data_IF_887846580947
#
_entry.id   IF_887846580947
#
_cell.length_a   1.000
_cell.length_b   1.000
_cell.length_c   1.000
_cell.angle_alpha   90.00
_cell.angle_beta   90.00
_cell.angle_gamma   90.00
#
_symmetry.space_group_name_H-M   'P 1'
#
loop_
_entity.id
_entity.type
_entity.pdbx_description
1 polymer ?
#
# COMPACT_ATOMS: atom_id res chain seq x y z
N UNK A 1 -12.88 13.46 1.75
CA UNK A 1 -11.77 14.35 1.14
C UNK A 1 -11.45 13.49 0.18
N UNK A 2 -10.49 13.72 -1.20
CA UNK A 2 -10.32 12.54 -1.78
C UNK A 2 -8.60 12.95 -2.10
N UNK A 3 -8.06 12.16 -1.60
CA UNK A 3 -6.08 12.40 -1.79
C UNK A 3 -5.35 11.31 -3.08
N UNK A 4 -4.82 12.93 -4.00
CA UNK A 4 -4.43 12.94 -5.40
C UNK A 4 -3.48 11.68 -5.24
N UNK A 5 -3.69 10.54 -6.37
CA UNK A 5 -2.23 9.00 -6.32
C UNK A 5 -1.05 9.89 -6.62
N UNK A 6 -0.88 11.08 -7.27
CA UNK A 6 0.18 11.30 -7.92
C UNK A 6 0.37 10.69 -8.94
N UNK A 7 -0.24 9.75 -9.66
CA UNK A 7 -0.45 8.85 -11.02
C UNK A 7 -1.13 10.00 -12.11
N UNK A 8 -0.45 10.32 -13.31
CA UNK A 8 -0.88 11.12 -13.94
C UNK A 8 -1.63 10.16 -14.66
N UNK A 9 -2.83 10.75 -15.35
CA UNK A 9 -3.84 10.02 -15.77
C UNK A 9 -4.95 9.05 -14.93
N UNK A 10 -4.49 9.01 -13.73
CA UNK A 10 -5.13 7.89 -12.70
C UNK A 10 -5.93 8.37 -11.92
N UNK A 11 -5.97 9.88 -11.10
CA UNK A 11 -7.02 10.56 -10.37
C UNK A 11 -7.63 11.11 -11.18
N UNK A 12 -8.05 11.57 -12.16
CA UNK A 12 -8.88 11.73 -13.62
C UNK A 12 -10.11 10.67 -13.71
N UNK A 13 -9.52 9.32 -13.82
CA UNK A 13 -10.44 7.89 -13.80
C UNK A 13 -10.93 7.56 -12.29
N UNK A 14 -10.32 8.15 -11.67
CA UNK A 14 -11.00 7.65 -9.71
C UNK A 14 -11.70 8.94 -9.36
N UNK A 15 -12.51 10.09 -10.54
CA UNK A 15 -12.91 11.18 -10.01
C UNK A 15 -12.12 11.75 -8.48
N UNK A 16 -10.98 12.56 -9.08
CA UNK A 16 -10.13 13.26 -8.31
C UNK A 16 -9.43 12.70 -7.02
N UNK A 17 -9.10 11.52 -6.89
CA UNK A 17 -8.21 10.92 -5.88
C UNK A 17 -8.96 9.46 -5.13
N UNK A 18 -8.50 9.15 -4.40
CA UNK A 18 -9.13 8.15 -3.18
C UNK A 18 -9.40 8.91 -2.21
N UNK A 19 -11.02 8.37 -1.49
CA UNK A 19 -10.96 9.12 -0.12
C UNK A 19 -10.62 8.50 0.52
N UNK A 20 -10.24 9.47 1.34
CA UNK A 20 -10.13 9.70 2.91
C UNK A 20 -10.80 9.08 3.61
N UNK A 21 -9.76 7.68 4.63
CA UNK A 21 -10.79 6.83 5.68
C UNK A 21 -10.64 5.69 4.76
N UNK A 22 -10.71 5.36 3.64
CA UNK A 22 -10.85 4.42 2.55
C UNK A 22 -9.48 3.18 2.87
N UNK A 23 -9.97 1.80 3.20
CA UNK A 23 -8.84 1.04 2.77
C UNK A 23 -9.16 0.71 0.79
N UNK A 24 -8.06 0.32 0.37
CA UNK A 24 -7.80 0.12 -1.13
C UNK A 24 -6.82 -1.31 -0.98
N UNK A 25 -7.04 -1.89 -1.67
CA UNK A 25 -6.32 -3.01 -2.17
C UNK A 25 -5.56 -2.87 -3.79
N UNK A 26 -4.14 -2.91 -3.93
CA UNK A 26 -3.47 -3.26 -5.11
C UNK A 26 -3.30 -5.34 -5.15
N UNK A 27 -3.91 -5.50 -6.13
CA UNK A 27 -3.76 -7.08 -6.14
C UNK A 27 -3.17 -7.32 -7.55
N UNK A 28 -2.51 -8.64 -7.44
CA UNK A 28 -1.56 -8.49 -8.99
C UNK A 28 -0.73 -9.86 -8.91
N UNK A 29 0.13 -10.16 -9.58
CA UNK A 29 1.34 -10.84 -9.84
C UNK A 29 2.42 -10.24 -9.45
N UNK A 30 3.64 -10.68 -8.94
CA UNK A 30 4.78 -10.20 -8.38
C UNK A 30 5.14 -9.15 -9.90
N UNK A 31 6.29 -8.09 -9.39
CA UNK A 31 6.96 -7.23 -10.98
C UNK A 31 5.66 -6.43 -11.50
N UNK A 32 4.54 -6.63 -11.33
CA UNK A 32 3.37 -5.47 -12.12
C UNK A 32 3.26 -3.86 -11.77
N UNK A 33 3.63 -3.32 -10.63
CA UNK A 33 3.74 -2.75 -10.26
C UNK A 33 3.57 -1.90 -9.16
N UNK A 34 2.86 -2.73 -8.13
CA UNK A 34 2.44 -2.34 -7.08
C UNK A 34 3.16 -1.74 -5.74
N UNK A 35 4.27 -1.74 -5.64
CA UNK A 35 4.70 -1.38 -5.02
C UNK A 35 5.20 -0.37 -5.30
N UNK A 36 5.71 0.39 -6.45
CA UNK A 36 5.89 1.60 -7.18
C UNK A 36 4.49 2.37 -6.98
N UNK A 37 3.11 1.96 -7.43
CA UNK A 37 1.82 2.72 -6.72
C UNK A 37 1.68 3.15 -5.51
N UNK A 38 2.61 2.30 -4.38
CA UNK A 38 2.29 2.66 -3.17
C UNK A 38 2.96 3.73 -2.34
N UNK A 39 4.44 3.59 -3.21
CA UNK A 39 5.46 4.52 -3.04
C UNK A 39 5.21 5.74 -3.71
N UNK A 40 4.78 6.06 -4.76
CA UNK A 40 4.30 6.97 -5.46
C UNK A 40 3.55 7.76 -4.62
N UNK A 41 2.12 7.08 -4.61
CA UNK A 41 1.27 7.50 -3.21
C UNK A 41 1.06 8.24 -2.18
N UNK A 42 2.62 7.93 -1.52
CA UNK A 42 3.25 7.74 0.01
C UNK A 42 3.90 9.56 -0.58
N UNK A 43 4.75 9.71 -1.71
CA UNK A 43 5.54 10.61 -2.39
C UNK A 43 4.83 11.86 -2.82
N UNK A 44 3.70 11.36 -3.17
CA UNK A 44 2.55 12.37 -3.21
C UNK A 44 2.18 13.28 -2.09
N UNK A 45 1.81 11.97 -1.21
CA UNK A 45 1.51 12.78 0.22
C UNK A 45 2.38 14.04 1.06
N UNK A 46 3.97 13.27 0.80
CA UNK A 46 4.50 14.18 1.56
C UNK A 46 5.13 15.56 0.54
N UNK A 47 4.88 15.28 -0.57
CA UNK A 47 5.04 16.88 -1.67
C UNK A 47 4.13 17.10 -1.11
N UNK A 48 2.98 17.25 -0.68
CA UNK A 48 1.68 18.00 -0.22
C UNK A 48 1.53 18.50 1.22
N UNK A 49 2.93 18.06 2.11
CA UNK A 49 3.09 18.49 3.67
C UNK A 49 2.82 17.50 3.93
N UNK A 50 2.20 16.74 3.73
CA UNK A 50 1.62 15.44 4.64
C UNK A 50 2.64 14.78 5.16
N UNK A 51 2.11 14.06 6.55
CA UNK A 51 2.82 12.77 7.49
C UNK A 51 2.39 11.78 6.46
N UNK A 52 3.03 10.59 6.47
CA UNK A 52 2.44 9.01 5.75
C UNK A 52 3.44 8.16 6.69
N UNK A 53 2.91 6.89 6.66
CA UNK A 53 3.45 5.67 6.94
C UNK A 53 3.25 4.77 5.89
N UNK A 54 4.25 4.09 6.19
CA UNK A 54 4.75 2.89 5.68
C UNK A 54 5.63 1.66 6.22
N UNK A 55 4.72 0.48 6.08
CA UNK A 55 5.07 -0.83 6.52
C UNK A 55 6.18 -1.67 5.41
N UNK A 56 7.31 -1.63 6.28
CA UNK A 56 8.54 -2.30 6.08
C UNK A 56 9.09 -3.68 5.78
N UNK A 57 8.17 -4.21 5.98
CA UNK A 57 7.97 -6.23 5.81
C UNK A 57 8.95 -6.42 4.96
N UNK A 58 8.51 -5.84 3.37
CA UNK A 58 8.69 -6.44 2.46
C UNK A 58 10.10 -6.63 1.36
N UNK A 59 10.64 -5.66 2.39
CA UNK A 59 11.89 -5.46 2.49
C UNK A 59 12.99 -4.55 3.36
N UNK A 60 14.10 -4.51 3.70
CA UNK A 60 15.02 -3.78 4.58
C UNK A 60 14.85 -2.51 3.97
N UNK A 61 14.79 -1.75 5.19
CA UNK A 61 14.75 0.01 4.75
C UNK A 61 15.73 0.59 4.12
N UNK A 62 16.96 0.40 4.32
CA UNK A 62 17.89 0.87 3.25
C UNK A 62 17.07 1.09 1.98
N UNK A 63 16.80 -0.58 1.35
CA UNK A 63 16.98 -0.62 0.17
C UNK A 63 15.26 -0.25 0.10
N UNK A 64 14.16 0.24 0.54
CA UNK A 64 12.81 1.07 -0.01
C UNK A 64 13.79 2.25 0.18
N UNK A 65 15.03 3.16 0.45
CA UNK A 65 15.40 4.28 0.56
C UNK A 65 15.79 4.17 -0.61
N UNK A 66 16.59 3.31 -0.88
CA UNK A 66 17.10 2.96 -2.71
C UNK A 66 16.30 3.17 -3.69
N UNK A 67 14.96 2.68 -3.27
CA UNK A 67 14.00 2.28 -4.41
C UNK A 67 13.25 3.74 -4.38
N UNK A 68 12.51 4.28 -3.70
CA UNK A 68 12.38 5.84 -3.61
C UNK A 68 13.31 6.32 -4.50
N UNK A 69 14.70 6.52 -4.03
CA UNK A 69 15.69 7.61 -4.93
C UNK A 69 15.60 7.09 -6.05
N UNK A 70 15.67 5.55 -6.40
CA UNK A 70 15.41 5.10 -8.24
C UNK A 70 14.59 6.52 -9.12
N UNK A 71 13.30 6.72 -8.34
CA UNK A 71 12.32 7.29 -9.08
C UNK A 71 12.50 9.21 -8.52
N UNK A 72 13.60 9.40 -8.12
CA UNK A 72 14.09 10.77 -7.91
C UNK A 72 13.63 11.39 -6.49
N UNK A 73 12.74 10.14 -5.94
CA UNK A 73 11.90 10.67 -4.35
C UNK A 73 12.99 10.83 -3.59
N UNK A 74 13.33 12.23 -2.86
CA UNK A 74 14.00 11.85 -1.79
C UNK A 74 13.31 11.44 -0.47
N UNK A 75 13.04 10.24 0.38
CA UNK A 75 12.25 10.24 1.76
C UNK A 75 13.10 10.74 3.02
N UNK A 76 14.50 10.75 2.56
CA UNK A 76 15.65 11.11 3.57
C UNK A 76 14.95 12.30 4.28
N UNK A 77 14.77 13.98 4.03
CA UNK A 77 14.22 14.75 4.70
C UNK A 77 12.74 14.77 5.12
N UNK A 78 12.49 13.79 4.27
CA UNK A 78 10.48 13.45 5.27
C UNK A 78 10.97 12.28 6.56
N UNK A 79 12.08 11.62 6.30
CA UNK A 79 12.18 10.64 7.87
C UNK A 79 13.03 11.49 8.89
N UNK A 80 13.61 12.23 8.35
CA UNK A 80 14.81 13.71 9.77
C UNK A 80 13.43 14.50 9.87
N UNK A 81 12.37 15.09 9.02
CA UNK A 81 11.16 15.63 9.96
C UNK A 81 10.58 15.23 10.29
N UNK A 82 10.08 13.64 10.49
CA UNK A 82 8.82 12.84 11.12
C UNK A 82 8.18 12.68 10.49
N UNK A 83 7.96 13.29 9.07
CA UNK A 83 6.88 13.48 8.06
C UNK A 83 6.45 11.78 7.18
N UNK A 84 8.09 10.80 7.34
CA UNK A 84 8.15 9.76 6.74
C UNK A 84 7.98 8.69 7.96
N UNK A 85 6.87 8.24 8.31
CA UNK A 85 6.86 7.14 9.22
C UNK A 85 7.54 5.75 8.70
N UNK A 86 8.31 4.82 8.87
CA UNK A 86 8.87 3.73 8.92
C UNK A 86 8.11 2.60 10.31
N UNK A 87 7.68 1.71 9.81
CA UNK A 87 6.57 1.09 10.92
C UNK A 87 7.27 -0.81 10.39
N UNK A 88 7.16 -1.59 11.18
CA UNK A 88 7.80 -3.01 10.88
C UNK A 88 7.14 -3.87 12.28
N UNK A 89 5.22 -4.54 11.76
CA UNK A 89 5.18 -5.77 12.64
C UNK A 89 6.14 -7.17 12.93
N UNK A 90 5.89 -7.69 13.83
CA UNK A 90 6.77 -8.97 14.08
C UNK A 90 5.70 -9.56 14.66
N UNK A 91 5.25 -11.14 14.27
CA UNK A 91 5.00 -12.31 15.22
C UNK A 91 5.07 -12.23 16.65
N UNK A 92 6.75 -12.56 16.54
CA UNK A 92 7.39 -12.57 17.75
C UNK A 92 8.64 -12.03 17.69
N UNK A 93 8.89 -11.41 18.77
CA UNK A 93 10.12 -10.58 18.81
C UNK A 93 11.21 -11.24 18.19
N UNK A 94 12.29 -11.21 17.04
CA UNK A 94 12.94 -11.45 16.82
C UNK A 94 14.17 -10.22 16.53
N UNK A 95 15.57 -10.60 17.21
CA UNK A 95 16.44 -10.03 16.97
C UNK A 95 17.13 -10.14 15.97
N UNK A 96 17.47 -8.81 14.94
CA UNK A 96 18.82 -8.47 14.13
C UNK A 96 18.65 -8.51 12.64
N UNK A 97 19.29 -7.14 12.16
CA UNK A 97 19.79 -5.92 12.49
C UNK A 97 18.34 -5.01 12.34
N UNK A 98 17.90 -4.84 13.60
CA UNK A 98 16.88 -3.27 13.36
C UNK A 98 17.39 -2.22 12.72
N UNK A 99 16.66 -1.43 11.69
CA UNK A 99 17.15 -0.20 11.46
C UNK A 99 16.69 1.01 12.64
N UNK A 100 17.84 2.12 13.42
CA UNK A 100 16.98 3.00 13.94
C UNK A 100 16.23 3.60 13.65
N UNK A 101 15.70 4.16 12.05
CA UNK A 101 14.84 4.93 11.97
C UNK A 101 13.55 4.47 11.33
N UNK A 102 13.07 2.63 12.11
CA UNK A 102 12.10 2.26 11.72
C UNK A 102 11.70 1.98 12.91
N UNK A 103 10.14 2.11 13.42
CA UNK A 103 9.53 1.53 14.62
C UNK A 103 9.07 0.21 14.76
N UNK A 104 9.85 -0.77 15.68
CA UNK A 104 9.56 -1.75 15.22
C UNK A 104 8.59 -2.65 16.63
N UNK A 105 7.34 -3.27 16.17
CA UNK A 105 6.50 -3.68 17.19
C UNK A 105 5.95 -5.00 17.14
N UNK A 106 5.88 -5.69 18.58
CA UNK A 106 5.41 -7.39 18.57
C UNK A 106 3.39 -7.29 17.94
N UNK A 107 2.98 -8.06 17.59
CA UNK A 107 1.60 -8.60 17.21
C UNK A 107 0.89 -9.29 18.24
N UNK A 108 1.81 -9.95 19.23
CA UNK A 108 1.30 -10.16 20.38
C UNK A 108 1.34 -9.73 21.69
N UNK A 109 2.23 -7.99 21.64
CA UNK A 109 1.69 -7.45 22.58
C UNK A 109 0.56 -6.00 22.23
N UNK A 110 -0.08 -5.94 22.66
CA UNK A 110 -1.22 -5.41 22.55
C UNK A 110 -1.09 -4.33 23.11
N UNK A 111 -0.36 -3.86 24.19
CA UNK A 111 0.07 -2.56 24.79
C UNK A 111 1.17 -1.75 23.71
N UNK A 112 1.81 -2.83 23.50
CA UNK A 112 2.95 -2.29 22.14
C UNK A 112 2.23 -1.43 21.32
N UNK A 113 0.86 -2.58 20.76
CA UNK A 113 0.45 -1.78 19.58
C UNK A 113 -0.56 -0.86 19.00
N UNK A 114 -1.21 -0.24 20.60
CA UNK A 114 -2.38 0.73 20.92
C UNK A 114 -1.27 1.69 20.92
N UNK A 115 0.26 1.88 21.92
CA UNK A 115 0.92 2.98 21.92
C UNK A 115 1.47 3.44 20.28
N UNK A 116 2.13 2.33 19.60
CA UNK A 116 1.99 2.54 18.59
C UNK A 116 1.33 3.47 17.50
N UNK A 117 0.07 3.04 17.92
CA UNK A 117 -1.40 3.40 17.24
C UNK A 117 -1.16 5.05 17.59
N UNK A 118 -1.28 5.15 19.25
CA UNK A 118 -2.15 6.62 19.71
C UNK A 118 -0.70 7.65 19.16
N UNK A 119 0.31 6.95 19.71
CA UNK A 119 1.95 8.43 19.44
C UNK A 119 2.37 7.96 18.49
N UNK A 120 2.28 7.47 17.43
CA UNK A 120 3.07 7.25 15.94
C UNK A 120 2.24 7.75 15.17
N UNK A 121 0.99 7.06 15.04
CA UNK A 121 0.41 7.32 13.80
C UNK A 121 -0.93 8.49 14.20
N UNK A 122 -1.51 8.26 14.75
CA UNK A 122 -2.68 9.38 15.59
C UNK A 122 -1.94 10.66 15.46
N UNK A 123 -1.26 10.52 16.70
CA UNK A 123 -0.38 11.78 17.10
C UNK A 123 0.59 12.26 16.16
N UNK A 124 0.91 11.89 14.84
CA UNK A 124 2.01 12.74 13.98
C UNK A 124 0.40 12.88 12.77
N UNK A 125 -0.55 12.56 12.88
CA UNK A 125 -1.86 13.16 11.99
C UNK A 125 -1.14 12.18 10.54
N UNK A 126 -0.86 11.32 10.13
CA UNK A 126 -0.65 10.12 8.96
C UNK A 126 -2.11 10.46 8.68
N UNK A 127 -1.97 10.58 7.39
CA UNK A 127 -3.39 10.72 6.40
C UNK A 127 -3.28 9.63 5.12
N UNK A 128 -1.24 8.76 5.15
CA UNK A 128 -1.33 7.75 4.06
C UNK A 128 -0.82 6.75 4.50
N UNK A 129 -1.37 5.73 4.84
CA UNK A 129 -0.53 4.44 4.76
C UNK A 129 -0.03 3.34 4.00
N UNK A 130 0.72 2.73 3.92
CA UNK A 130 1.15 1.45 2.84
C UNK A 130 1.36 0.80 3.34
N UNK A 131 1.20 -0.49 3.15
CA UNK A 131 1.27 -1.79 3.76
C UNK A 131 2.51 -2.36 2.43
N UNK A 132 3.94 -2.73 2.54
CA UNK A 132 4.53 -3.72 2.29
C UNK A 132 3.41 -5.46 2.10
N UNK A 133 4.08 -5.69 0.88
CA UNK A 133 3.33 -7.06 0.51
C UNK A 133 3.07 -8.01 1.67
N UNK A 134 2.49 -8.04 2.15
CA UNK A 134 1.76 -8.09 3.68
C UNK A 134 1.38 -9.97 4.03
N UNK A 135 0.34 -10.05 2.49
CA UNK A 135 -0.51 -11.24 2.47
C UNK A 135 0.75 -12.46 2.59
N UNK A 136 1.36 -12.46 1.77
CA UNK A 136 2.22 -13.68 1.50
C UNK A 136 2.90 -14.34 2.71
N UNK A 137 3.91 -12.95 3.32
CA UNK A 137 3.94 -13.65 4.18
C UNK A 137 3.37 -14.09 5.59
N UNK A 138 1.89 -13.19 5.65
CA UNK A 138 1.43 -13.37 6.98
C UNK A 138 0.68 -14.67 6.93
N UNK A 139 -0.06 -15.15 5.66
CA UNK A 139 -1.03 -16.38 5.24
C UNK A 139 -0.04 -17.51 4.82
N UNK A 140 1.79 -17.27 4.40
CA UNK A 140 2.64 -18.34 4.57
C UNK A 140 3.44 -19.00 5.85
N UNK A 141 3.86 -17.87 6.49
CA UNK A 141 4.88 -18.10 7.63
C UNK A 141 4.39 -17.79 8.92
N UNK A 142 2.88 -17.27 8.86
CA UNK A 142 2.64 -16.83 10.46
C UNK A 142 1.18 -17.81 10.47
N UNK A 143 0.80 -17.29 12.07
CA UNK A 143 -0.67 -18.06 12.21
C UNK A 143 -1.61 -16.84 11.58
N UNK A 144 -2.74 -17.31 11.38
CA UNK A 144 -3.99 -16.55 10.83
C UNK A 144 -4.93 -15.84 12.20
N UNK A 145 -4.02 -16.20 13.15
CA UNK A 145 -4.88 -15.65 14.70
C UNK A 145 -4.38 -13.88 14.12
N UNK A 146 -3.22 -13.83 13.53
CA UNK A 146 -2.87 -12.07 13.55
C UNK A 146 -3.44 -11.49 12.24
N UNK A 147 -4.27 -12.22 11.16
CA UNK A 147 -4.70 -11.53 10.07
C UNK A 147 -5.95 -10.47 10.89
N UNK A 148 -6.61 -11.25 11.61
CA UNK A 148 -7.95 -10.64 11.84
C UNK A 148 -7.87 -9.34 12.89
N UNK A 149 -6.50 -9.51 13.26
CA UNK A 149 -6.04 -8.30 14.52
C UNK A 149 -5.43 -7.19 13.14
N UNK A 150 -4.75 -7.78 12.28
CA UNK A 150 -3.75 -6.84 11.52
C UNK A 150 -4.99 -6.12 10.12
N UNK A 151 -5.84 -6.95 10.21
CA UNK A 151 -7.50 -6.32 9.37
C UNK A 151 -8.09 -5.11 10.01
N UNK A 152 -8.44 -5.77 11.16
CA UNK A 152 -8.88 -4.82 12.38
C UNK A 152 -8.28 -3.43 12.70
N UNK A 153 -7.14 -3.30 12.77
CA UNK A 153 -6.36 -2.25 13.22
C UNK A 153 -6.04 -1.39 11.82
N UNK A 154 -5.66 -2.16 10.69
CA UNK A 154 -5.74 -1.01 9.41
C UNK A 154 -7.26 -0.53 8.99
N UNK A 155 -8.18 -1.43 9.35
CA UNK A 155 -9.58 -0.39 9.06
C UNK A 155 -9.91 0.27 10.56
N UNK A 156 -9.61 0.24 11.17
CA UNK A 156 -9.79 1.13 12.20
C UNK A 156 -8.77 2.86 11.85
N UNK A 157 -7.57 2.07 11.65
CA UNK A 157 -7.31 4.06 10.82
C UNK A 157 -7.77 4.55 10.20
N UNK A 158 -8.46 3.63 8.92
CA UNK A 158 -9.39 4.08 7.82
C UNK A 158 -10.42 4.94 8.24
N UNK A 159 -10.94 3.94 9.41
CA UNK A 159 -12.43 4.49 9.79
C UNK A 159 -12.17 5.52 10.80
N UNK A 160 -11.26 5.87 11.25
CA UNK A 160 -11.23 6.78 13.13
C UNK A 160 -10.33 7.55 12.35
N UNK A 161 -9.18 7.44 12.14
CA UNK A 161 -8.05 8.37 11.70
C UNK A 161 -7.95 9.05 10.72
N UNK A 162 -9.43 8.53 9.47
CA UNK A 162 -9.57 8.84 8.50
C UNK A 162 -8.27 8.67 6.96
N UNK A 163 -7.11 7.84 7.10
CA UNK A 163 -6.11 7.42 6.84
C UNK A 163 -6.67 6.96 5.53
N UNK A 164 -5.85 7.24 4.78
CA UNK A 164 -5.92 6.03 3.27
C UNK A 164 -5.00 4.66 3.06
N UNK A 165 -5.44 3.47 3.57
CA UNK A 165 -4.68 2.77 3.77
C UNK A 165 -4.85 2.23 2.63
N UNK A 166 -3.34 1.47 1.69
CA UNK A 166 -2.93 0.48 0.50
C UNK A 166 -2.22 -0.65 0.83
N UNK A 167 -3.22 -1.65 0.83
CA UNK A 167 -2.45 -2.78 1.29
C UNK A 167 -2.10 -3.73 -0.48
N UNK A 168 -0.59 -3.81 -0.38
CA UNK A 168 -0.09 -4.77 -1.01
C UNK A 168 -0.37 -6.27 -1.18
N UNK A 169 -1.20 -7.16 -2.09
CA UNK A 169 -1.29 -8.07 -1.99
C UNK A 169 -0.96 -8.78 -3.17
N UNK A 170 0.34 -9.71 -3.34
CA UNK A 170 0.56 -10.04 -4.54
C UNK A 170 -0.28 -11.98 -4.47
N UNK A 171 -0.90 -12.06 -5.97
CA UNK A 171 -1.65 -13.26 -5.85
C UNK A 171 -0.16 -14.34 -6.38
N UNK A 172 -0.38 -14.79 -5.56
CA UNK A 172 0.41 -16.62 -5.57
C UNK A 172 -0.26 -17.71 -6.20
N UNK A 173 0.33 -18.02 -7.68
CA UNK A 173 -0.46 -19.37 -8.31
C UNK A 173 -0.81 -20.59 -7.43
N UNK A 174 -0.59 -21.00 -6.44
CA UNK A 174 -0.93 -22.17 -5.31
C UNK A 174 -0.93 -21.45 -4.39
N UNK A 175 -2.51 -21.11 -3.84
CA UNK A 175 -3.38 -21.08 -2.18
C UNK A 175 -3.77 -21.68 -1.66
N UNK A 176 -3.43 -22.56 -0.29
CA UNK A 176 -3.71 -23.49 0.35
C UNK A 176 -5.17 -22.94 0.16
N UNK A 177 -6.53 -23.84 0.92
CA UNK A 177 -7.89 -23.27 1.03
C UNK A 177 -8.05 -22.52 1.93
N UNK A 178 -7.53 -22.37 3.33
CA UNK A 178 -7.00 -21.57 4.28
C UNK A 178 -6.75 -19.71 3.85
N UNK A 179 -5.92 -19.68 3.42
CA UNK A 179 -4.97 -18.71 2.25
C UNK A 179 -5.72 -17.86 1.42
N UNK A 180 -6.84 -18.52 0.60
CA UNK A 180 -7.74 -18.01 -0.12
C UNK A 180 -8.77 -17.63 0.42
N UNK A 181 -9.48 -18.62 1.07
CA UNK A 181 -10.78 -17.68 1.93
C UNK A 181 -10.01 -16.58 2.77
N UNK A 182 -8.71 -16.39 3.40
CA UNK A 182 -8.70 -14.77 3.86
C UNK A 182 -8.22 -14.16 2.67
N UNK A 183 -7.91 -14.37 1.46
CA UNK A 183 -7.81 -13.84 0.56
C UNK A 183 -8.82 -12.86 0.44
N UNK A 184 -10.12 -14.04 0.32
CA UNK A 184 -11.96 -13.44 -0.36
C UNK A 184 -12.18 -12.59 0.29
N UNK A 185 -12.23 -12.75 1.71
CA UNK A 185 -12.51 -12.73 2.89
C UNK A 185 -11.76 -10.90 2.63
N UNK A 186 -10.51 -10.43 2.49
CA UNK A 186 -9.69 -9.68 2.37
C UNK A 186 -10.58 -8.46 1.44
N UNK A 187 -10.74 -8.88 0.16
CA UNK A 187 -11.21 -8.54 -0.95
C UNK A 187 -12.33 -7.80 -0.82
N UNK A 188 -13.39 -8.85 0.10
CA UNK A 188 -14.51 -8.41 0.42
C UNK A 188 -14.81 -7.16 0.97
N UNK A 189 -13.58 -6.98 2.04
CA UNK A 189 -13.46 -5.31 3.00
C UNK A 189 -12.91 -4.37 2.22
N UNK A 190 -12.61 -4.70 1.29
CA UNK A 190 -11.84 -3.53 0.99
C UNK A 190 -12.79 -2.32 0.01
N UNK A 191 -12.73 -0.94 0.36
CA UNK A 191 -13.51 -0.48 -0.34
C UNK A 191 -13.06 -0.08 -1.91
N UNK A 192 -11.57 -0.32 -2.30
CA UNK A 192 -11.74 -0.25 -3.42
C UNK A 192 -10.22 -0.96 -3.52
N UNK A 193 -10.06 -1.85 -5.30
CA UNK A 193 -9.39 -3.08 -5.55
C UNK A 193 -8.79 -2.62 -6.82
N UNK A 194 -7.29 -1.95 -7.13
CA UNK A 194 -6.65 -2.66 -8.54
C UNK A 194 -6.30 -3.49 -8.77
N UNK A 195 -6.32 -3.79 -9.90
CA UNK A 195 -5.67 -5.19 -10.06
C UNK A 195 -4.91 -5.34 -11.29
N UNK A 196 -3.82 -5.72 -10.77
CA UNK A 196 -2.47 -5.58 -11.86
C UNK A 196 -2.18 -6.60 -12.45
N UNK A 197 -1.58 -6.39 -13.95
CA UNK A 197 -1.28 -7.71 -14.79
C UNK A 197 -0.06 -7.20 -15.67
N UNK A 198 0.59 -8.36 -16.14
CA UNK A 198 1.23 -8.23 -17.00
C UNK A 198 1.25 -8.64 -18.58
N UNK A 199 0.43 -8.23 -19.79
CA UNK A 199 -0.18 -8.93 -20.85
C UNK A 199 0.87 -9.18 -21.73
N UNK A 200 1.05 -10.74 -22.03
CA UNK A 200 1.89 -10.95 -22.59
C UNK A 200 1.87 -10.85 -23.92
N UNK A 201 0.64 -10.86 -24.59
CA UNK A 201 0.43 -10.43 -26.06
C UNK A 201 0.93 -9.11 -26.41
N UNK A 202 0.81 -7.90 -25.45
CA UNK A 202 0.76 -7.13 -25.53
C UNK A 202 2.15 -6.37 -25.41
N UNK A 203 2.75 -7.19 -24.61
CA UNK A 203 4.39 -7.09 -23.80
C UNK A 203 3.53 -5.36 -22.78
N UNK A 204 2.38 -5.06 -22.26
CA UNK A 204 2.50 -4.15 -21.82
C UNK A 204 1.64 -4.43 -20.05
N UNK A 205 2.39 -3.65 -18.81
CA UNK A 205 1.52 -3.67 -17.55
C UNK A 205 0.64 -3.24 -18.52
N UNK A 206 -0.63 -3.68 -17.45
CA UNK A 206 -2.10 -3.09 -17.27
C UNK A 206 -2.55 -2.82 -15.83
N UNK A 207 -3.70 -1.95 -15.47
CA UNK A 207 -4.07 -1.73 -14.42
C UNK A 207 -5.68 -1.68 -14.75
N UNK A 208 -6.46 -2.62 -13.58
CA UNK A 208 -8.02 -2.31 -13.99
C UNK A 208 -8.56 -2.32 -12.57
N UNK A 209 -9.59 -0.99 -12.35
CA UNK A 209 -9.90 -1.02 -11.25
C UNK A 209 -11.31 -2.03 -11.26
N UNK A 210 -10.89 -2.72 -10.31
CA UNK A 210 -12.15 -4.17 -10.23
C UNK A 210 -13.22 -3.55 -9.39
N UNK A 211 -12.90 -2.66 -8.21
CA UNK A 211 -13.86 -1.68 -7.47
C UNK A 211 -13.66 -0.64 -6.95
N UNK A 212 -14.25 0.25 -7.01
CA UNK A 212 -14.20 1.76 -6.56
C UNK A 212 -15.64 2.58 -5.88
N UNK A 213 -15.34 2.57 -4.62
CA UNK A 213 -17.06 3.32 -4.16
C UNK A 213 -16.82 5.10 -4.20
N UNK A 214 -17.85 5.49 -4.32
CA UNK A 214 -17.90 6.94 -4.24
C UNK A 214 -17.83 7.38 -5.96
N UNK A 215 -17.11 7.15 -6.79
CA UNK A 215 -17.31 7.44 -7.75
C UNK A 215 -17.30 6.61 -9.22
N UNK A 216 -17.51 7.21 -10.82
CA UNK A 216 -17.53 6.28 -12.10
C UNK A 216 -16.11 6.05 -11.95
N UNK A 217 -16.06 4.31 -12.64
CA UNK A 217 -14.52 4.41 -13.28
C UNK A 217 -14.76 3.20 -14.57
N UNK A 218 -13.53 3.09 -15.12
CA UNK A 218 -13.88 2.21 -16.31
C UNK A 218 -13.42 0.82 -15.50
N UNK A 219 -14.11 0.06 -16.48
CA UNK A 219 -14.25 -1.51 -16.32
C UNK A 219 -12.75 -2.29 -16.68
N UNK A 220 -12.31 -1.77 -17.86
CA UNK A 220 -11.52 -2.51 -18.89
C UNK A 220 -9.75 -2.11 -18.25
N UNK A 221 -8.97 -3.07 -19.12
CA UNK A 221 -7.65 -3.10 -18.86
C UNK A 221 -7.08 -1.54 -19.29
N UNK A 222 -5.97 -0.80 -18.07
CA UNK A 222 -5.81 0.35 -19.08
C UNK A 222 -4.24 -0.26 -18.85
N UNK A 223 -3.59 0.31 -19.79
CA UNK A 223 -1.94 0.22 -19.83
C UNK A 223 -1.15 1.42 -19.15
N UNK A 224 0.02 0.92 -18.46
CA UNK A 224 0.40 2.12 -17.93
C UNK A 224 2.18 1.91 -18.34
N UNK A 225 2.99 2.51 -18.01
CA UNK A 225 4.46 2.44 -18.09
C UNK A 225 4.85 3.13 -16.53
N UNK A 226 5.96 2.30 -16.14
CA UNK A 226 6.39 2.54 -14.92
C UNK A 226 8.07 3.47 -15.80
N UNK A 227 8.33 4.67 -15.43
CA UNK A 227 9.61 5.19 -15.80
C UNK A 227 10.22 6.06 -14.48
N UNK A 228 10.82 6.68 -15.11
CA UNK A 228 11.89 7.95 -13.53
C UNK A 228 11.14 8.54 -12.90
N UNK A 229 9.82 8.53 -13.62
CA UNK A 229 8.47 9.57 -12.01
C UNK A 229 7.72 8.50 -11.83
N UNK A 230 8.33 7.01 -11.75
CA UNK A 230 7.23 6.49 -11.69
C UNK A 230 6.12 5.84 -12.44
N UNK A 231 4.93 5.49 -12.03
CA UNK A 231 3.47 5.13 -12.94
C UNK A 231 2.66 6.42 -13.99
N UNK A 232 2.98 5.90 -15.07
CA UNK A 232 1.92 6.82 -15.68
C UNK A 232 0.83 6.28 -16.52
N UNK A 233 -0.11 6.48 -16.70
CA UNK A 233 -0.75 5.73 -17.19
C UNK A 233 -0.91 6.47 -18.76
N UNK A 234 -1.37 5.26 -19.61
CA UNK A 234 -0.89 5.09 -21.39
C UNK A 234 -2.23 5.86 -21.67
N UNK A 235 -2.38 7.36 -22.52
CA UNK A 235 -3.43 6.85 -23.14
C UNK A 235 -4.11 5.84 -24.20
N UNK A 236 -5.72 6.01 -23.97
CA UNK A 236 -6.33 4.88 -25.07
C UNK A 236 -5.96 6.16 -26.19
N UNK A 237 -5.08 5.15 -27.11
CA UNK A 237 -5.01 5.43 -28.49
C UNK A 237 -6.56 5.71 -28.61
N UNK A 238 -7.06 7.19 -29.02
CA UNK A 238 -8.45 7.07 -29.90
C UNK A 238 -8.51 6.08 -31.16
N UNK A 239 -9.17 4.86 -31.25
CA UNK A 239 -9.06 4.18 -32.38
C UNK A 239 -8.46 2.63 -31.69
N UNK A 240 -9.76 2.08 -31.61
CA UNK A 240 -9.86 0.68 -32.13
C UNK A 240 -11.02 0.32 -32.02
#
# INVERSE_FOLDING_TARGET
>A
MKLKTGIKGLDELIGGGIESGSRNILYGPPGTGKTVFAMQFLWQGLQQGETVAYDVMDKPFPRLIAYFKSFGWNIEPYIDEGKFIAIQAFPHFSPFPKDPRVTYFSLDDFEEMKRTDKFLISANQVTRFAAGDFSEQLFSLYDLKYAELLEDWTINWSHYDNIVNIDIMTAATQKDLATQRATDLDLNKAHNIFFFRFNEETLQREMRIVKMEGCEHPLGWIPFKITHRGIEMLEKTKGS
#
